data_IF_678261622655
#
_entry.id   IF_678261622655
#
_cell.length_a   1.000
_cell.length_b   1.000
_cell.length_c   1.000
_cell.angle_alpha   90.00
_cell.angle_beta   90.00
_cell.angle_gamma   90.00
#
_symmetry.space_group_name_H-M   'P 1'
#
loop_
_entity.id
_entity.type
_entity.pdbx_description
1 polymer ?
#
# COMPACT_ATOMS: atom_id res chain seq x y z
N UNK A 1 -4.51 20.06 -7.48
CA UNK A 1 -3.53 20.47 -6.73
C UNK A 1 -2.57 19.49 -6.63
N UNK A 2 -1.47 18.41 -7.57
CA UNK A 2 -0.60 17.77 -6.81
C UNK A 2 0.46 18.12 -5.86
N UNK A 3 0.68 17.93 -4.58
CA UNK A 3 1.72 17.99 -4.43
C UNK A 3 2.54 16.89 -4.43
N UNK A 4 4.10 17.08 -4.88
CA UNK A 4 4.89 16.31 -4.80
C UNK A 4 5.75 16.38 -3.95
N UNK A 5 5.86 15.34 -3.02
CA UNK A 5 6.95 15.44 -2.18
C UNK A 5 8.36 14.31 -2.63
N UNK A 6 9.00 14.76 -3.45
CA UNK A 6 10.31 14.12 -3.43
C UNK A 6 10.89 13.63 -2.21
N UNK A 7 10.94 11.83 -1.58
CA UNK A 7 11.56 11.51 -0.71
C UNK A 7 12.44 10.40 -1.25
N UNK A 8 14.04 10.76 -0.59
CA UNK A 8 14.63 9.54 -1.07
C UNK A 8 14.65 8.72 -0.70
N UNK A 9 14.69 7.62 -1.57
CA UNK A 9 14.68 6.37 -0.78
C UNK A 9 15.55 5.21 -0.28
N UNK A 10 16.47 5.75 0.40
CA UNK A 10 17.51 5.01 0.94
C UNK A 10 17.44 4.07 1.69
N UNK A 11 17.63 2.80 1.85
CA UNK A 11 17.76 1.42 2.24
C UNK A 11 18.05 1.22 3.59
N UNK A 12 17.56 1.96 4.40
CA UNK A 12 17.82 1.67 6.21
C UNK A 12 16.62 0.51 6.36
N UNK A 13 17.07 -0.34 7.82
CA UNK A 13 16.19 -1.06 7.88
C UNK A 13 15.60 -0.51 9.12
N UNK A 14 14.84 0.28 9.36
CA UNK A 14 14.08 1.06 9.94
C UNK A 14 12.83 -0.30 10.20
N UNK A 15 12.89 -0.47 11.25
CA UNK A 15 11.03 -1.01 11.65
C UNK A 15 9.96 -0.13 11.98
N UNK A 16 9.20 -0.22 11.46
CA UNK A 16 7.89 0.94 10.98
C UNK A 16 7.05 0.35 12.25
N UNK A 17 6.72 1.67 13.23
CA UNK A 17 5.70 1.27 14.19
C UNK A 17 4.41 1.49 13.56
N UNK A 18 4.52 1.92 11.97
CA UNK A 18 3.08 2.53 12.01
C UNK A 18 1.99 1.57 10.77
N UNK A 19 2.00 0.39 11.53
CA UNK A 19 1.33 -0.96 10.64
C UNK A 19 -0.11 0.37 10.70
N UNK A 20 -1.35 0.07 9.17
CA UNK A 20 -2.44 0.45 9.28
C UNK A 20 -3.41 -0.26 9.94
N UNK A 21 -4.93 0.40 10.53
CA UNK A 21 -5.43 -0.67 11.60
C UNK A 21 -6.62 -1.56 10.42
N UNK A 22 -6.76 -1.36 9.06
CA UNK A 22 -7.03 -2.19 8.29
C UNK A 22 -6.39 -2.29 6.71
N UNK A 23 -6.83 -3.01 5.90
CA UNK A 23 -6.51 -3.66 4.59
C UNK A 23 -7.01 -4.55 3.87
N UNK A 24 -7.13 -4.04 2.40
CA UNK A 24 -7.44 -5.37 1.96
C UNK A 24 -5.85 -5.89 1.09
N UNK A 25 -6.01 -7.54 1.10
CA UNK A 25 -4.66 -8.43 1.54
C UNK A 25 -5.29 -9.32 0.25
N UNK A 26 -4.35 -9.80 -1.10
CA UNK A 26 -4.61 -10.74 -1.46
C UNK A 26 -4.73 -12.13 -1.00
N UNK A 27 -5.71 -12.85 -1.23
CA UNK A 27 -5.96 -14.21 -0.93
C UNK A 27 -4.90 -14.95 -2.44
N UNK A 28 -4.05 -15.40 -1.35
CA UNK A 28 -3.03 -16.39 -2.76
C UNK A 28 -3.26 -17.78 -2.52
N UNK A 29 -3.75 -18.54 -3.62
CA UNK A 29 -3.51 -19.86 -3.64
C UNK A 29 -2.60 -20.98 -3.26
N UNK A 30 -2.29 -21.92 -3.29
CA UNK A 30 -1.22 -22.63 -2.81
C UNK A 30 0.57 -22.38 -3.60
N UNK A 31 0.29 -22.59 -5.12
CA UNK A 31 1.35 -21.94 -5.84
C UNK A 31 1.02 -20.54 -5.68
N UNK A 32 0.70 -20.12 -5.67
CA UNK A 32 1.17 -18.64 -5.21
C UNK A 32 1.89 -18.29 -4.02
N UNK A 33 1.75 -18.54 -2.59
CA UNK A 33 2.02 -18.86 -1.35
C UNK A 33 3.59 -19.87 -1.44
N UNK A 34 3.59 -20.53 -2.53
CA UNK A 34 4.85 -21.36 -2.70
C UNK A 34 6.05 -20.21 -3.04
N UNK A 35 5.77 -20.22 -4.56
CA UNK A 35 6.34 -18.74 -4.66
C UNK A 35 7.01 -17.57 -4.20
N UNK A 36 5.75 -17.07 -3.04
CA UNK A 36 6.33 -15.97 -2.40
C UNK A 36 7.15 -17.08 -1.31
N UNK A 37 6.97 -17.60 -0.97
CA UNK A 37 7.91 -18.71 -0.09
C UNK A 37 9.28 -18.67 -0.05
N UNK A 38 9.28 -18.91 -1.24
CA UNK A 38 10.64 -19.34 -2.34
C UNK A 38 11.50 -17.87 -2.53
N UNK A 39 10.67 -16.63 -2.98
CA UNK A 39 11.47 -15.48 -2.83
C UNK A 39 11.69 -15.11 -1.76
N UNK A 40 11.16 -15.20 -0.75
CA UNK A 40 11.18 -14.67 0.43
C UNK A 40 12.34 -15.53 1.07
N UNK A 41 12.42 -16.76 1.63
CA UNK A 41 13.85 -17.54 1.33
C UNK A 41 15.05 -17.13 1.13
N UNK A 42 15.29 -16.49 -0.30
CA UNK A 42 16.15 -15.75 -0.53
C UNK A 42 16.65 -14.31 0.44
N UNK A 43 15.87 -13.58 0.84
CA UNK A 43 15.93 -12.33 1.19
C UNK A 43 16.59 -12.76 2.93
N UNK A 44 17.26 -11.21 3.25
CA UNK A 44 17.61 -11.34 4.37
C UNK A 44 16.98 -11.46 5.77
N UNK A 45 17.10 -12.10 6.76
CA UNK A 45 16.14 -12.74 7.63
C UNK A 45 15.23 -11.25 8.66
N UNK A 46 16.01 -10.06 8.26
CA UNK A 46 14.87 -8.85 8.60
C UNK A 46 13.76 -8.16 7.07
N UNK A 47 14.12 -9.29 6.34
CA UNK A 47 13.66 -9.12 5.14
C UNK A 47 12.84 -10.03 4.60
N UNK A 48 12.14 -10.78 5.63
CA UNK A 48 11.37 -12.12 4.92
C UNK A 48 9.73 -11.91 5.37
N UNK A 49 9.31 -10.85 4.51
CA UNK A 49 7.91 -10.46 5.29
C UNK A 49 7.47 -9.98 3.63
N UNK A 50 6.27 -10.23 3.22
CA UNK A 50 6.16 -9.08 2.00
C UNK A 50 5.62 -7.54 2.32
N UNK A 51 5.12 -7.43 3.15
CA UNK A 51 4.94 -6.38 4.39
C UNK A 51 6.17 -6.06 4.58
N UNK A 52 5.93 -4.56 4.92
CA UNK A 52 6.84 -3.73 6.13
C UNK A 52 6.03 -4.00 7.57
N UNK A 53 5.91 -5.29 7.92
CA UNK A 53 5.36 -6.05 9.07
C UNK A 53 5.94 -7.15 9.25
N UNK A 54 6.21 -7.69 10.46
CA UNK A 54 6.32 -9.62 10.69
C UNK A 54 5.29 -10.01 11.05
N UNK A 55 3.85 -9.23 11.25
CA UNK A 55 2.62 -10.08 11.60
C UNK A 55 2.73 -11.20 10.51
N UNK A 56 2.68 -12.36 11.25
CA UNK A 56 2.72 -13.63 10.96
C UNK A 56 1.57 -13.78 9.57
N UNK A 57 0.06 -13.38 10.23
CA UNK A 57 -1.16 -13.33 9.19
C UNK A 57 -0.76 -12.83 7.87
N UNK A 58 -0.17 -11.89 8.04
CA UNK A 58 0.12 -10.96 6.83
C UNK A 58 1.53 -11.39 5.99
N UNK A 59 2.53 -12.04 6.35
CA UNK A 59 3.64 -12.07 5.94
C UNK A 59 3.68 -12.54 4.53
N UNK A 60 2.85 -13.97 4.11
CA UNK A 60 2.44 -14.67 2.69
C UNK A 60 1.10 -13.81 2.27
N UNK A 61 0.83 -12.33 2.67
CA UNK A 61 -0.34 -11.88 1.63
C UNK A 61 -0.06 -9.91 1.35
N UNK A 62 0.34 -10.24 0.27
CA UNK A 62 0.47 -8.61 -0.43
C UNK A 62 -0.67 -7.79 0.24
N UNK A 63 -0.65 -6.83 0.82
CA UNK A 63 -1.08 -5.48 0.95
C UNK A 63 -1.55 -5.05 -0.64
N UNK A 64 -2.74 -5.37 -0.63
CA UNK A 64 -3.15 -3.98 -2.35
C UNK A 64 -3.76 -2.61 -1.70
N UNK A 65 -4.24 -2.36 -0.51
CA UNK A 65 -5.12 -1.14 0.12
C UNK A 65 -4.67 -1.51 1.54
N UNK A 66 -4.22 -0.11 1.89
CA UNK A 66 -4.29 0.64 2.85
C UNK A 66 -5.23 1.44 3.83
N UNK A 67 -5.46 1.14 4.87
CA UNK A 67 -6.95 1.62 5.39
C UNK A 67 -6.15 2.11 6.64
N UNK A 68 -6.30 3.58 7.62
CA UNK A 68 -6.03 4.08 8.46
C UNK A 68 -7.34 4.54 9.22
N UNK A 69 -7.63 4.34 10.06
CA UNK A 69 -8.52 5.28 10.80
C UNK A 69 -8.49 5.78 12.25
N UNK A 70 -8.91 6.49 12.31
CA UNK A 70 -8.43 7.87 13.73
C UNK A 70 -10.26 8.50 13.86
N UNK A 71 -9.65 8.54 15.32
CA UNK A 71 -10.89 9.95 15.68
C UNK A 71 -10.67 12.07 15.33
N UNK A 72 -11.64 12.45 15.02
CA UNK A 72 -11.70 13.46 14.62
C UNK A 72 -10.85 14.46 15.51
N UNK A 73 -9.62 14.49 15.72
CA UNK A 73 -8.82 15.26 16.93
C UNK A 73 -7.99 15.83 16.15
N UNK A 74 -7.54 17.20 16.37
CA UNK A 74 -6.47 18.00 15.31
C UNK A 74 -5.08 17.48 15.30
N UNK A 75 -5.00 17.10 16.69
CA UNK A 75 -3.27 16.19 16.51
C UNK A 75 -3.06 14.99 16.11
N UNK A 76 -3.86 14.22 15.19
CA UNK A 76 -3.76 13.24 14.92
C UNK A 76 -4.11 12.99 13.26
N UNK A 77 -3.42 13.41 12.34
CA UNK A 77 -4.56 13.57 10.73
C UNK A 77 -4.06 11.68 10.11
N UNK A 78 -3.58 10.99 10.68
CA UNK A 78 -3.13 9.86 10.43
C UNK A 78 -2.22 10.16 8.76
N UNK A 79 -2.22 10.98 8.01
CA UNK A 79 -1.32 10.95 6.90
C UNK A 79 0.60 10.57 7.22
N UNK A 80 1.06 11.28 8.18
CA UNK A 80 1.94 10.60 8.31
C UNK A 80 2.27 9.14 8.15
N UNK A 81 1.27 8.32 8.95
CA UNK A 81 1.18 6.63 9.60
C UNK A 81 1.11 6.02 7.49
N UNK A 82 -0.01 6.78 6.87
CA UNK A 82 0.01 6.14 5.68
C UNK A 82 0.96 6.48 4.68
N UNK A 83 1.61 7.52 4.68
CA UNK A 83 3.15 8.00 3.76
C UNK A 83 3.81 6.90 3.87
N UNK A 84 4.27 6.63 5.64
CA UNK A 84 5.72 6.06 6.12
C UNK A 84 5.10 4.72 6.05
N UNK A 85 4.21 4.09 6.19
CA UNK A 85 3.73 2.70 5.24
C UNK A 85 3.70 2.58 3.94
N UNK A 86 3.58 3.32 3.00
CA UNK A 86 3.16 3.25 1.57
C UNK A 86 4.97 3.41 1.34
N UNK A 87 5.60 4.11 1.97
CA UNK A 87 7.12 4.53 1.33
C UNK A 87 7.74 3.11 2.24
N UNK A 88 7.57 2.41 3.35
CA UNK A 88 8.25 1.18 3.58
C UNK A 88 7.80 0.45 2.60
N UNK A 89 6.53 0.23 2.32
CA UNK A 89 5.99 -1.09 1.56
C UNK A 89 6.91 -0.86 -0.08
N UNK A 90 7.07 0.79 -0.70
CA UNK A 90 7.23 0.73 -1.82
C UNK A 90 8.93 0.46 -1.78
N UNK A 91 9.85 0.16 -0.64
CA UNK A 91 11.16 0.07 -0.28
C UNK A 91 11.10 -1.49 -0.20
N UNK A 92 10.25 -1.91 0.40
CA UNK A 92 10.29 -3.17 0.33
C UNK A 92 9.86 -3.86 -1.34
N UNK A 93 8.94 -3.74 -1.96
CA UNK A 93 8.94 -4.05 -3.40
C UNK A 93 10.10 -3.89 -4.19
N UNK A 94 10.82 -2.40 -3.93
CA UNK A 94 12.28 -2.43 -4.61
C UNK A 94 13.44 -3.41 -4.40
N UNK A 95 13.00 -3.69 -2.87
CA UNK A 95 14.39 -4.40 -2.14
C UNK A 95 14.20 -6.16 -2.99
N UNK A 96 12.58 -6.66 -3.30
CA UNK A 96 12.39 -7.57 -3.83
C UNK A 96 12.63 -7.69 -5.26
N UNK A 97 12.31 -7.04 -5.64
CA UNK A 97 12.14 -6.94 -7.39
C UNK A 97 12.98 -5.57 -7.70
N UNK A 98 14.09 -5.40 -9.05
CA UNK A 98 14.24 -3.86 -9.25
C UNK A 98 13.37 -3.37 -9.93
N UNK A 99 12.94 -1.93 -9.48
CA UNK A 99 11.85 -1.22 -9.81
C UNK A 99 12.12 -1.00 -11.49
N UNK A 100 12.72 -1.09 -12.21
CA UNK A 100 13.28 -0.83 -13.88
C UNK A 100 12.73 -1.81 -14.32
N UNK A 101 12.47 -3.09 -13.63
CA UNK A 101 11.19 -3.80 -14.21
C UNK A 101 10.17 -4.04 -14.20
N UNK A 102 9.50 -3.11 -13.11
CA UNK A 102 7.95 -2.96 -12.79
C UNK A 102 7.50 -2.16 -14.17
N UNK A 103 6.93 -2.44 -15.17
CA UNK A 103 5.85 -1.44 -15.88
C UNK A 103 4.82 -2.17 -15.95
N UNK A 104 3.69 -0.83 -16.09
CA UNK A 104 3.97 0.39 -15.27
C UNK A 104 4.10 0.21 -14.04
N UNK A 105 4.00 1.39 -13.19
CA UNK A 105 4.55 1.73 -12.25
C UNK A 105 2.52 1.32 -11.55
N UNK A 106 3.05 0.62 -10.45
CA UNK A 106 1.67 0.62 -9.67
C UNK A 106 1.08 1.49 -8.47
N UNK A 107 -0.18 2.32 -8.93
CA UNK A 107 -0.58 3.22 -7.75
C UNK A 107 -1.14 2.47 -6.88
N UNK A 108 -0.69 2.46 -5.64
CA UNK A 108 -0.99 2.24 -4.73
C UNK A 108 -2.36 3.34 -3.79
N UNK A 109 -3.60 2.65 -3.86
CA UNK A 109 -4.42 3.53 -2.93
C UNK A 109 -4.32 3.58 -1.34
N UNK A 110 -4.58 4.33 -0.99
CA UNK A 110 -4.48 4.39 0.54
C UNK A 110 -5.59 5.23 0.92
N UNK A 111 -6.46 4.66 1.92
CA UNK A 111 -7.88 4.90 2.76
C UNK A 111 -7.22 5.85 4.64
N UNK A 112 -7.65 7.02 4.27
CA UNK A 112 -7.85 7.46 5.45
C UNK A 112 -9.39 7.70 6.07
N UNK A 113 -9.79 7.23 7.40
CA UNK A 113 -11.14 7.84 7.70
C UNK A 113 -10.57 8.54 8.99
N UNK A 114 -11.57 9.56 9.17
CA UNK A 114 -11.42 10.68 10.22
C UNK A 114 -12.78 10.84 10.36
N UNK A 115 -12.91 10.32 11.54
CA UNK A 115 -14.79 10.17 12.61
C UNK A 115 -15.47 9.08 11.37
N UNK A 116 -16.26 10.31 10.96
CA UNK A 116 -16.92 9.27 9.32
C UNK A 116 -16.26 9.72 8.11
N UNK A 117 -15.53 10.50 7.87
CA UNK A 117 -15.23 10.67 6.57
C UNK A 117 -14.33 10.39 5.93
N UNK A 118 -14.44 9.44 4.63
CA UNK A 118 -13.54 8.64 4.16
C UNK A 118 -13.17 9.22 2.66
N UNK A 119 -11.52 9.55 2.93
CA UNK A 119 -10.78 10.21 2.13
C UNK A 119 -9.90 9.26 1.51
N UNK A 120 -9.18 9.23 0.45
CA UNK A 120 -8.77 8.59 -0.40
C UNK A 120 -7.65 9.18 -1.77
N UNK A 121 -6.29 8.62 -1.36
CA UNK A 121 -5.12 9.63 -1.47
C UNK A 121 -4.71 8.09 -2.62
N UNK A 122 -3.46 8.35 -3.12
CA UNK A 122 -2.40 7.22 -4.25
C UNK A 122 -1.47 7.56 -4.07
N UNK A 123 -0.44 6.63 -3.92
CA UNK A 123 0.79 6.44 -4.11
C UNK A 123 1.54 6.03 -4.96
N UNK A 124 2.57 5.87 -5.66
CA UNK A 124 3.24 5.71 -6.76
C UNK A 124 5.02 5.88 -6.99
N UNK A 125 5.88 4.90 -7.33
CA UNK A 125 7.41 5.04 -7.68
C UNK A 125 7.39 5.58 -9.06
N UNK A 126 7.93 6.66 -9.18
CA UNK A 126 8.35 7.08 -10.12
C UNK A 126 9.93 7.23 -10.26
N UNK A 127 10.87 6.86 -11.25
CA UNK A 127 11.85 7.08 -11.37
C UNK A 127 12.35 8.57 -11.77
N UNK A 128 12.96 9.58 -11.46
CA UNK A 128 13.24 10.71 -11.78
C UNK A 128 14.99 10.75 -11.46
N UNK A 129 15.67 11.41 -12.21
CA UNK A 129 17.12 11.19 -12.52
C UNK A 129 17.79 10.26 -11.68
N UNK A 130 17.44 8.77 -11.87
CA UNK A 130 17.92 7.83 -11.59
C UNK A 130 17.84 7.59 -10.38
N UNK A 131 16.91 8.11 -9.75
CA UNK A 131 16.46 7.92 -8.04
C UNK A 131 15.09 7.42 -8.07
N UNK A 132 14.84 6.63 -7.30
CA UNK A 132 13.13 6.43 -6.93
C UNK A 132 12.71 7.48 -6.09
N UNK A 133 11.43 7.84 -6.65
CA UNK A 133 10.62 9.02 -5.85
C UNK A 133 9.36 8.12 -5.41
N UNK A 134 8.64 8.53 -4.84
CA UNK A 134 7.81 8.53 -3.85
C UNK A 134 6.74 9.29 -4.29
N UNK A 135 6.14 9.58 -5.35
CA UNK A 135 4.58 10.50 -5.52
C UNK A 135 3.37 10.48 -5.43
N UNK A 136 3.40 10.93 -4.55
CA UNK A 136 1.75 11.21 -3.62
C UNK A 136 0.90 12.07 -4.44
N UNK A 137 -0.27 11.86 -4.61
CA UNK A 137 -1.42 12.31 -5.12
C UNK A 137 -2.57 12.65 -4.20
N UNK A 138 -2.73 14.06 -4.09
CA UNK A 138 -3.57 14.17 -2.90
C UNK A 138 -4.76 14.14 -2.81
N UNK A 139 -5.91 14.21 -1.44
CA UNK A 139 -6.63 13.29 -1.10
C UNK A 139 -7.98 13.69 -1.54
N UNK A 140 -8.93 12.89 -1.82
CA UNK A 140 -10.53 13.35 -2.64
C UNK A 140 -11.38 12.42 -1.25
N UNK A 141 -12.04 13.50 -0.78
CA UNK A 141 -13.04 12.94 -0.29
C UNK A 141 -14.15 11.96 -0.69
N UNK A 142 -14.59 10.69 -0.71
CA UNK A 142 -15.29 10.10 -1.26
C UNK A 142 -16.70 10.26 -1.25
N UNK A 143 -16.92 9.94 0.30
CA UNK A 143 -18.61 9.77 1.05
C UNK A 143 -18.21 10.14 2.28
N UNK A 144 -19.15 9.72 3.28
CA UNK A 144 -19.22 9.61 4.64
C UNK A 144 -20.22 8.77 5.38
N UNK A 145 -20.08 8.24 6.54
CA UNK A 145 -20.91 7.09 7.05
C UNK A 145 -22.19 7.92 7.94
N UNK A 146 -22.31 8.74 7.96
CA UNK A 146 -23.15 9.93 8.72
C UNK A 146 -24.62 10.36 7.73
N UNK A 147 -24.45 9.89 6.47
CA UNK A 147 -25.93 9.82 5.39
C UNK A 147 -25.74 8.61 4.80
N UNK A 148 -27.22 8.50 4.45
CA UNK A 148 -27.03 7.23 3.73
C UNK A 148 -26.91 7.18 2.30
N UNK A 149 -27.07 8.08 1.49
CA UNK A 149 -25.80 8.61 0.66
C UNK A 149 -24.44 8.44 0.40
N UNK A 150 -23.30 8.78 1.45
CA UNK A 150 -22.77 9.10 1.93
C UNK A 150 -21.84 7.33 2.26
N UNK A 151 -22.94 6.80 2.95
CA UNK A 151 -22.52 5.19 3.05
C UNK A 151 -22.86 4.50 1.67
N UNK A 152 -23.58 4.68 1.06
CA UNK A 152 -23.77 3.93 -0.30
C UNK A 152 -22.71 4.38 -1.17
N UNK A 153 -22.20 5.30 -1.01
CA UNK A 153 -20.64 5.83 -2.10
C UNK A 153 -19.45 5.24 -1.53
N UNK A 154 -19.64 4.98 -0.01
CA UNK A 154 -18.15 4.42 0.96
C UNK A 154 -18.08 2.88 0.25
N UNK A 155 -19.15 2.51 0.39
CA UNK A 155 -19.61 0.93 -0.10
C UNK A 155 -18.93 0.75 -1.29
N UNK A 156 -19.80 1.28 -2.40
CA UNK A 156 -19.18 1.69 -3.84
C UNK A 156 -17.61 1.73 -3.84
N UNK A 157 -17.08 2.63 -2.98
CA UNK A 157 -15.42 2.87 -2.73
C UNK A 157 -14.68 1.78 -2.73
N UNK A 158 -15.15 0.94 -1.42
CA UNK A 158 -14.80 -0.28 -1.13
C UNK A 158 -14.87 -1.69 -1.83
N UNK A 159 -15.78 -1.74 -2.88
CA UNK A 159 -16.18 -2.19 -3.76
C UNK A 159 -15.33 -2.14 -5.27
N UNK A 160 -14.94 -1.16 -5.48
CA UNK A 160 -14.08 -0.31 -6.55
C UNK A 160 -12.53 -1.13 -6.11
N UNK A 161 -12.55 -0.49 -4.77
CA UNK A 161 -10.94 -1.02 -4.39
C UNK A 161 -11.04 -2.47 -4.19
N UNK A 162 -11.87 -3.09 -4.26
CA UNK A 162 -11.69 -5.03 -3.91
C UNK A 162 -11.19 -5.35 -5.39
N UNK A 163 -12.20 -4.39 -6.38
CA UNK A 163 -12.57 -5.29 -7.66
C UNK A 163 -10.69 -4.80 -8.65
N UNK A 164 -10.52 -3.70 -8.56
CA UNK A 164 -8.75 -3.39 -8.50
C UNK A 164 -7.66 -4.37 -8.19
N UNK A 165 -8.15 -4.61 -6.62
CA UNK A 165 -7.07 -5.63 -5.82
C UNK A 165 -6.85 -6.85 -6.17
N UNK A 166 -7.91 -7.13 -7.28
CA UNK A 166 -7.99 -8.62 -7.69
C UNK A 166 -7.97 -9.27 -9.08
N UNK A 167 -7.84 -7.60 -9.80
CA UNK A 167 -7.68 -7.44 -11.28
C UNK A 167 -6.37 -6.90 -11.15
N UNK A 168 -6.14 -5.62 -11.03
CA UNK A 168 -5.10 -4.96 -11.62
C UNK A 168 -3.76 -5.01 -10.20
N UNK A 169 -4.14 -4.75 -9.07
CA UNK A 169 -2.65 -5.63 -7.72
C UNK A 169 -2.58 -6.79 -8.38
N UNK A 170 -2.97 -7.82 -8.44
CA UNK A 170 -3.04 -9.14 -8.78
C UNK A 170 -2.09 -9.58 -9.72
N UNK A 171 -2.58 -9.02 -11.20
CA UNK A 171 -1.93 -9.23 -12.56
C UNK A 171 -0.89 -8.57 -12.27
N UNK A 172 -0.25 -7.28 -12.15
CA UNK A 172 0.82 -6.95 -11.58
C UNK A 172 1.73 -7.47 -10.73
N UNK A 173 1.18 -8.09 -9.61
CA UNK A 173 1.99 -9.12 -8.29
C UNK A 173 2.38 -10.08 -8.95
N UNK A 174 1.96 -10.94 -9.73
CA UNK A 174 1.57 -11.97 -10.04
C UNK A 174 3.20 -11.37 -11.62
N UNK A 175 3.36 -10.67 -11.73
CA UNK A 175 4.52 -10.17 -12.60
C UNK A 175 5.42 -9.98 -11.90
N UNK A 176 5.71 -9.51 -10.62
CA UNK A 176 6.76 -9.61 -9.28
C UNK A 176 7.62 -11.09 -9.24
N UNK A 177 6.53 -11.95 -9.11
CA UNK A 177 6.59 -13.40 -8.83
C UNK A 177 7.13 -13.80 -9.74
N UNK A 178 6.88 -13.97 -11.37
CA UNK A 178 7.38 -14.49 -12.75
C UNK A 178 9.11 -14.26 -12.98
N UNK A 179 9.51 -13.24 -12.77
CA UNK A 179 10.39 -12.76 -12.56
C UNK A 179 11.26 -12.32 -12.02
#
# INVERSE_FOLDING_TARGET
MSQFVPQDICASSASWEGVPNYGLALECDEDTRAAIANLLAAQPDGLRSLNPTMYQPLRFRPFAVSIVAKAPTPAESGDGQLSGWAQAWMKRMVAIRNPADLSPPLALPLVRVVGHDWLVSWAWLEVASGRNVLVYMGEVRVGDTRTVLGAYKVLTLIQRLAHWATVNFRAWFDDVLTC
#
